data_IF_743452338235
#
_entry.id   IF_743452338235
#
_cell.length_a   1.000
_cell.length_b   1.000
_cell.length_c   1.000
_cell.angle_alpha   90.00
_cell.angle_beta   90.00
_cell.angle_gamma   90.00
#
_symmetry.space_group_name_H-M   'P 1'
#
loop_
_entity.id
_entity.type
_entity.pdbx_description
1 polymer ?
#
# COMPACT_ATOMS: atom_id res chain seq x y z
N UNK A 1 3.08 -16.25 -11.19
CA UNK A 1 2.12 -15.98 -9.47
C UNK A 1 0.94 -16.63 -9.91
N UNK A 2 0.89 -17.56 -9.26
CA UNK A 2 -0.91 -18.00 -8.88
C UNK A 2 -1.85 -17.66 -8.77
N UNK A 3 -2.85 -17.16 -9.07
CA UNK A 3 -3.91 -16.72 -8.57
C UNK A 3 -5.08 -17.58 -8.26
N UNK A 4 -5.48 -17.77 -6.91
CA UNK A 4 -6.67 -18.95 -6.02
C UNK A 4 -7.86 -18.38 -6.00
N UNK A 5 -8.91 -18.76 -6.57
CA UNK A 5 -10.10 -18.11 -6.41
C UNK A 5 -10.56 -18.93 -5.05
N UNK A 6 -11.55 -18.29 -4.79
CA UNK A 6 -12.54 -18.79 -3.35
C UNK A 6 -13.51 -20.22 -3.97
N UNK A 7 -13.67 -20.13 -5.07
CA UNK A 7 -14.34 -21.46 -5.15
C UNK A 7 -12.93 -22.69 -5.28
N UNK A 8 -11.86 -22.37 -5.27
CA UNK A 8 -10.58 -23.63 -5.40
C UNK A 8 -10.43 -23.73 -3.54
N UNK A 9 -9.95 -22.63 -2.95
CA UNK A 9 -9.81 -22.91 -1.46
C UNK A 9 -9.60 -21.45 -1.26
N UNK A 10 -9.38 -21.18 0.53
CA UNK A 10 -9.90 -20.32 1.06
C UNK A 10 -8.41 -20.48 2.15
N UNK A 11 -7.93 -18.96 2.25
CA UNK A 11 -6.08 -19.30 3.04
C UNK A 11 -6.64 -19.58 4.23
N UNK A 12 -7.74 -19.91 5.13
CA UNK A 12 -7.56 -20.41 6.41
C UNK A 12 -7.18 -21.80 6.14
N UNK A 13 -8.19 -22.15 5.14
CA UNK A 13 -8.18 -24.27 4.67
C UNK A 13 -6.40 -24.26 4.45
N UNK A 14 -6.10 -23.25 3.48
CA UNK A 14 -4.99 -23.49 3.11
C UNK A 14 -3.71 -23.64 4.27
N UNK A 15 -4.15 -23.28 5.66
CA UNK A 15 -3.26 -23.15 7.05
C UNK A 15 -2.51 -21.64 7.09
N UNK A 16 -3.30 -20.74 6.25
CA UNK A 16 -3.04 -19.24 6.39
C UNK A 16 -3.65 -18.76 7.50
N UNK A 17 -2.83 -18.06 8.18
CA UNK A 17 -3.72 -17.00 9.49
C UNK A 17 -3.14 -15.30 9.18
N UNK A 18 -3.84 -14.50 9.74
CA UNK A 18 -3.86 -13.09 10.01
C UNK A 18 -2.47 -12.90 10.74
N UNK A 19 -1.37 -12.19 10.69
CA UNK A 19 0.08 -12.12 11.83
C UNK A 19 -0.83 -10.95 12.73
N UNK A 20 -0.34 -10.60 14.15
CA UNK A 20 -1.00 -9.95 14.83
C UNK A 20 -0.02 -8.16 14.25
N UNK A 21 -0.87 -6.87 14.29
CA UNK A 21 -0.42 -5.98 13.66
C UNK A 21 1.04 -5.37 14.33
N UNK A 22 1.27 -5.92 15.68
CA UNK A 22 2.92 -5.63 16.03
C UNK A 22 3.65 -6.19 15.33
N UNK A 23 3.39 -7.71 14.60
CA UNK A 23 4.31 -8.66 14.51
C UNK A 23 5.43 -7.79 13.23
N UNK A 24 6.74 -8.43 12.92
CA UNK A 24 7.64 -8.12 12.24
C UNK A 24 6.95 -7.95 10.71
N UNK A 25 7.15 -6.51 9.91
CA UNK A 25 7.08 -6.14 8.73
C UNK A 25 8.29 -5.80 7.92
N UNK A 26 7.70 -6.62 6.65
CA UNK A 26 8.80 -6.55 5.83
C UNK A 26 9.00 -4.76 5.26
N UNK A 27 7.66 -4.20 4.83
CA UNK A 27 7.74 -2.90 4.18
C UNK A 27 6.29 -2.53 4.94
N UNK A 28 5.91 -1.22 4.78
CA UNK A 28 4.59 -0.45 4.37
C UNK A 28 4.64 0.07 3.28
N UNK A 29 3.18 0.09 2.68
CA UNK A 29 2.70 0.53 1.28
C UNK A 29 2.21 1.40 1.16
N UNK A 30 2.17 2.59 0.84
CA UNK A 30 1.66 3.71 0.90
C UNK A 30 1.31 4.79 -0.48
N UNK A 31 0.05 4.90 -1.04
CA UNK A 31 -0.53 5.57 -1.95
C UNK A 31 -0.08 7.34 -2.09
N UNK A 32 0.71 7.86 -3.07
CA UNK A 32 1.14 9.12 -2.88
C UNK A 32 -0.83 9.61 -3.26
N UNK A 33 -1.10 11.20 -2.78
CA UNK A 33 -2.11 11.56 -3.16
C UNK A 33 -1.99 12.40 -4.12
N UNK A 34 -2.97 12.74 -5.39
CA UNK A 34 -3.19 13.06 -6.45
C UNK A 34 -4.55 13.00 -6.61
N UNK A 35 -5.34 13.03 -6.46
CA UNK A 35 -7.08 13.23 -6.65
C UNK A 35 -7.52 15.16 -6.59
N UNK A 36 -8.15 15.67 -7.17
CA UNK A 36 -7.83 16.71 -6.80
C UNK A 36 -9.46 17.14 -6.90
N UNK A 37 -10.46 16.32 -6.72
CA UNK A 37 -11.45 16.15 -5.91
C UNK A 37 -11.60 15.58 -5.07
N UNK A 38 -10.72 14.90 -4.22
CA UNK A 38 -10.55 14.64 -3.07
C UNK A 38 -9.27 15.50 -2.04
N UNK A 39 -8.29 15.98 -2.94
CA UNK A 39 -7.04 16.48 -2.18
C UNK A 39 -7.54 18.48 -2.58
N UNK A 40 -7.92 19.40 -1.63
CA UNK A 40 -7.46 20.59 -2.31
C UNK A 40 -6.04 20.93 -2.69
N UNK A 41 -5.87 22.27 -3.00
CA UNK A 41 -4.84 22.82 -4.38
C UNK A 41 -3.86 21.76 -4.47
N UNK A 42 -4.52 21.12 -5.99
CA UNK A 42 -3.74 20.02 -6.05
C UNK A 42 -2.90 18.81 -5.35
N UNK A 43 -3.67 18.60 -4.36
CA UNK A 43 -2.92 17.52 -3.61
C UNK A 43 -1.88 17.60 -2.42
N UNK A 44 -1.35 19.05 -2.89
CA UNK A 44 0.18 19.48 -2.29
C UNK A 44 0.11 19.07 -0.88
N UNK A 45 -1.06 19.76 0.03
CA UNK A 45 -0.82 19.79 1.46
C UNK A 45 -0.99 18.24 2.03
N UNK A 46 -1.60 17.43 1.06
CA UNK A 46 -1.55 16.23 1.45
C UNK A 46 -0.29 15.77 0.71
N UNK A 47 0.05 15.70 -0.02
CA UNK A 47 1.59 14.99 -0.04
C UNK A 47 3.02 15.31 0.84
N UNK A 48 2.89 16.41 1.02
CA UNK A 48 3.51 17.12 2.68
C UNK A 48 3.48 16.20 3.69
N UNK A 49 2.48 15.93 4.12
CA UNK A 49 1.89 15.28 5.48
C UNK A 49 1.94 13.69 5.37
N UNK A 50 1.66 13.01 3.94
CA UNK A 50 2.39 11.69 3.14
C UNK A 50 3.67 11.42 3.59
N UNK A 51 4.49 12.44 2.50
CA UNK A 51 5.92 12.51 3.12
C UNK A 51 6.29 12.61 4.70
N UNK A 52 6.03 13.38 5.35
CA UNK A 52 6.32 13.57 6.82
C UNK A 52 5.73 12.13 7.40
N UNK A 53 4.63 11.36 7.45
CA UNK A 53 4.59 9.84 7.51
C UNK A 53 6.00 8.97 6.85
N UNK A 54 5.55 8.77 5.56
CA UNK A 54 6.45 7.73 4.80
C UNK A 54 7.82 8.23 5.89
N UNK A 55 8.09 9.68 6.42
CA UNK A 55 10.02 9.39 6.72
C UNK A 55 9.82 8.87 8.38
N UNK A 56 8.83 9.83 9.11
CA UNK A 56 8.33 8.75 10.24
C UNK A 56 8.55 6.95 10.33
N UNK A 57 8.03 6.34 9.25
CA UNK A 57 7.51 4.81 9.35
C UNK A 57 9.10 4.24 8.45
N UNK A 58 9.23 5.04 7.96
CA UNK A 58 11.17 4.35 7.42
C UNK A 58 12.06 4.25 8.73
N UNK A 59 11.95 5.35 9.55
CA UNK A 59 12.94 4.80 10.88
C UNK A 59 12.76 3.81 11.41
N UNK A 60 11.70 2.81 11.35
CA UNK A 60 11.78 1.47 11.75
C UNK A 60 11.22 0.45 10.50
N UNK A 61 10.73 0.75 9.50
CA UNK A 61 10.07 -0.04 8.53
C UNK A 61 10.75 0.52 7.23
N UNK A 62 10.94 -0.10 5.98
CA UNK A 62 10.86 0.67 4.82
C UNK A 62 9.59 0.46 4.16
N UNK A 63 9.31 1.46 3.20
CA UNK A 63 8.04 2.73 2.95
C UNK A 63 8.84 2.03 1.20
N UNK A 64 7.37 2.07 1.05
CA UNK A 64 7.23 1.66 -0.51
C UNK A 64 5.88 2.68 -0.68
N UNK A 65 6.34 3.72 -1.53
CA UNK A 65 5.66 4.70 -1.73
C UNK A 65 5.09 4.53 -3.61
N UNK A 66 3.84 4.58 -3.81
CA UNK A 66 2.99 4.03 -5.17
C UNK A 66 2.64 5.36 -5.94
N UNK A 67 3.03 6.04 -6.51
CA UNK A 67 2.64 7.23 -7.45
C UNK A 67 1.95 6.95 -8.81
N UNK A 68 1.68 7.21 -9.65
CA UNK A 68 0.80 7.54 -10.59
C UNK A 68 2.08 7.92 -11.66
N UNK A 69 1.87 7.70 -13.06
CA UNK A 69 3.00 8.33 -14.10
C UNK A 69 2.91 9.55 -13.87
N UNK A 70 2.31 9.88 -13.86
CA UNK A 70 2.40 11.62 -13.91
C UNK A 70 2.98 12.57 -12.67
N UNK A 71 2.51 11.63 -11.80
CA UNK A 71 3.39 11.89 -10.39
C UNK A 71 4.77 11.47 -9.79
N UNK A 72 5.04 10.24 -10.43
CA UNK A 72 6.02 9.59 -10.41
C UNK A 72 7.34 10.45 -10.21
N UNK A 73 7.69 11.41 -11.18
CA UNK A 73 8.95 11.68 -11.26
C UNK A 73 9.05 13.06 -9.98
N UNK A 74 7.86 13.67 -9.74
CA UNK A 74 7.70 14.88 -8.69
C UNK A 74 8.12 14.05 -7.27
N UNK A 75 6.81 12.85 -6.99
CA UNK A 75 7.01 11.63 -5.59
C UNK A 75 8.55 11.84 -5.48
N UNK A 76 9.12 10.88 -6.42
CA UNK A 76 10.94 10.88 -6.36
C UNK A 76 11.07 11.71 -6.40
N UNK A 77 11.57 13.02 -6.54
CA UNK A 77 12.23 13.88 -6.35
C UNK A 77 11.79 14.26 -4.60
N UNK A 78 10.69 14.24 -4.28
CA UNK A 78 10.49 14.52 -2.98
C UNK A 78 11.33 13.29 -2.01
N UNK A 79 11.74 12.42 -2.08
CA UNK A 79 12.30 11.16 -1.33
C UNK A 79 13.64 10.65 -1.91
N UNK A 80 14.29 11.78 -2.85
CA UNK A 80 15.82 11.70 -3.20
C UNK A 80 16.68 11.42 -2.14
N UNK A 81 16.53 11.87 -1.22
CA UNK A 81 17.43 11.22 0.22
C UNK A 81 17.20 10.94 1.23
N UNK A 82 15.87 10.07 0.64
CA UNK A 82 15.54 9.07 2.21
C UNK A 82 15.58 7.44 1.68
N UNK A 83 16.97 6.98 2.38
CA UNK A 83 17.33 5.79 1.33
C UNK A 83 16.28 4.42 2.06
N UNK A 84 15.07 4.69 2.92
CA UNK A 84 14.46 3.43 3.39
C UNK A 84 13.19 3.74 2.74
N UNK A 85 12.85 4.96 1.51
CA UNK A 85 11.48 5.03 0.98
C UNK A 85 11.95 4.53 -0.58
N UNK A 86 11.22 4.16 -1.13
CA UNK A 86 11.03 3.72 -2.35
C UNK A 86 9.90 4.09 -2.99
N UNK A 87 10.58 4.73 -4.10
CA UNK A 87 9.02 5.15 -4.93
C UNK A 87 8.72 4.39 -6.16
N UNK A 88 7.68 4.14 -6.57
CA UNK A 88 7.41 2.87 -7.15
C UNK A 88 6.40 3.23 -8.30
N UNK A 89 6.35 3.36 -9.38
CA UNK A 89 5.45 4.09 -10.37
C UNK A 89 4.54 2.91 -10.45
N UNK A 90 3.39 3.29 -9.89
CA UNK A 90 1.55 2.31 -9.90
C UNK A 90 0.61 3.06 -9.96
N UNK A 91 -0.27 2.44 -10.86
CA UNK A 91 -1.36 3.40 -11.19
C UNK A 91 -2.39 3.29 -10.08
N UNK A 92 -2.75 4.37 -9.30
CA UNK A 92 -4.01 3.98 -8.06
C UNK A 92 -4.85 4.93 -8.16
N UNK A 93 -6.00 4.57 -7.77
CA UNK A 93 -7.66 5.58 -8.11
C UNK A 93 -7.45 6.38 -6.77
N UNK A 94 -7.01 5.63 -5.57
CA UNK A 94 -7.11 6.70 -4.25
C UNK A 94 -5.61 6.10 -3.41
N UNK A 95 -4.91 7.19 -2.75
CA UNK A 95 -4.30 6.59 -1.93
C UNK A 95 -4.64 6.21 -0.47
N UNK A 96 -5.72 5.74 -0.14
CA UNK A 96 -6.73 5.38 1.01
C UNK A 96 -6.42 3.56 1.07
N UNK A 97 -5.12 3.06 1.03
CA UNK A 97 -4.03 1.86 1.18
C UNK A 97 -4.72 0.63 2.09
N UNK A 98 -4.85 1.40 3.43
CA UNK A 98 -6.03 0.02 4.03
C UNK A 98 -7.40 -0.45 3.52
N UNK A 99 -7.44 0.40 2.45
CA UNK A 99 -9.25 -0.10 1.88
C UNK A 99 -9.15 -0.59 0.74
N UNK A 100 -8.23 -0.23 -0.24
CA UNK A 100 -7.80 -0.74 -1.47
C UNK A 100 -6.90 -2.12 -1.76
N UNK A 101 -5.48 -1.81 -0.97
CA UNK A 101 -4.62 -2.71 -1.15
C UNK A 101 -5.10 -3.94 -0.54
N UNK A 102 -4.01 -5.19 -1.07
CA UNK A 102 -4.04 -6.46 -0.63
C UNK A 102 -3.91 -6.88 1.06
N UNK A 103 -4.69 -7.60 1.65
CA UNK A 103 -4.39 -7.79 3.06
C UNK A 103 -3.70 -9.31 2.83
N UNK A 104 -2.34 -8.96 3.75
CA UNK A 104 -1.54 -10.15 3.73
C UNK A 104 -1.66 -10.85 4.91
N UNK A 105 -1.67 -12.35 4.69
CA UNK A 105 -1.58 -13.55 5.64
C UNK A 105 -0.21 -14.64 5.30
N UNK A 106 -0.17 -15.54 6.41
CA UNK A 106 1.02 -15.77 6.68
C UNK A 106 0.50 -17.39 7.22
N UNK A 107 1.74 -18.07 6.83
CA UNK A 107 1.75 -19.42 7.53
C UNK A 107 2.49 -19.96 7.99
N UNK A 108 2.58 -20.67 8.71
CA UNK A 108 3.95 -21.64 9.36
C UNK A 108 5.23 -21.77 9.53
N UNK A 109 5.05 -21.93 7.82
CA UNK A 109 6.29 -22.16 6.70
C UNK A 109 6.58 -20.72 6.41
N UNK A 110 6.54 -19.61 6.80
CA UNK A 110 6.66 -17.94 6.39
C UNK A 110 6.12 -17.59 4.92
N UNK A 111 5.01 -18.49 4.96
CA UNK A 111 5.08 -18.16 2.94
C UNK A 111 4.02 -17.14 3.29
N UNK A 112 3.97 -16.26 2.60
CA UNK A 112 2.95 -14.89 2.64
C UNK A 112 1.90 -15.48 0.98
N UNK A 113 0.66 -14.37 1.50
CA UNK A 113 -0.16 -14.58 0.43
C UNK A 113 -1.22 -13.45 0.42
N UNK A 114 -0.94 -12.76 -0.19
CA UNK A 114 -2.16 -11.36 -0.72
C UNK A 114 -3.56 -12.10 -0.96
N UNK A 115 -4.36 -11.23 -0.26
CA UNK A 115 -6.15 -11.57 -0.13
C UNK A 115 -6.39 -10.56 -1.25
N UNK A 116 -6.77 -10.20 -2.60
CA UNK A 116 -7.33 -8.96 -2.80
C UNK A 116 -8.96 -9.24 -2.65
N UNK A 117 -9.73 -8.42 -2.16
CA UNK A 117 -11.18 -7.98 -1.74
C UNK A 117 -11.36 -7.58 -2.97
N UNK A 118 -12.31 -7.72 -3.29
CA UNK A 118 -13.76 -7.31 -4.17
C UNK A 118 -14.05 -5.49 -3.80
N UNK A 119 -13.19 -4.44 -4.01
CA UNK A 119 -13.65 -2.61 -3.91
C UNK A 119 -14.72 -2.74 -4.55
N UNK A 120 -15.33 -2.01 -3.58
CA UNK A 120 -16.87 -1.64 -3.70
C UNK A 120 -17.32 -0.22 -3.94
N UNK A 121 -15.79 0.92 -4.06
CA UNK A 121 -16.03 2.02 -4.09
C UNK A 121 -16.94 2.16 -2.61
N UNK A 122 -16.33 1.96 -1.22
CA UNK A 122 -17.36 2.28 0.09
C UNK A 122 -19.31 2.35 -0.36
N UNK A 123 -19.52 1.04 -1.42
CA UNK A 123 -20.95 0.84 -1.67
C UNK A 123 -21.40 1.52 -2.96
N UNK A 124 -20.53 2.02 -3.44
CA UNK A 124 -20.97 3.39 -4.77
C UNK A 124 -21.32 2.79 -6.12
N UNK A 125 -20.94 1.42 -6.12
CA UNK A 125 -21.08 0.36 -7.20
C UNK A 125 -22.05 -0.26 -6.79
#
# INVERSE_FOLDING_TARGET
>A
MRTITESESTPKADGFFMPAEFAPQDRVWMGWPHRTDTWAHGAKPAQKQYAAIARAISEFTPVYMCANQVDYANCKAVFENDENVTVIEMTTDDAWFRDTAATYVINVKGEKRANHWHFNAYGGL
#
